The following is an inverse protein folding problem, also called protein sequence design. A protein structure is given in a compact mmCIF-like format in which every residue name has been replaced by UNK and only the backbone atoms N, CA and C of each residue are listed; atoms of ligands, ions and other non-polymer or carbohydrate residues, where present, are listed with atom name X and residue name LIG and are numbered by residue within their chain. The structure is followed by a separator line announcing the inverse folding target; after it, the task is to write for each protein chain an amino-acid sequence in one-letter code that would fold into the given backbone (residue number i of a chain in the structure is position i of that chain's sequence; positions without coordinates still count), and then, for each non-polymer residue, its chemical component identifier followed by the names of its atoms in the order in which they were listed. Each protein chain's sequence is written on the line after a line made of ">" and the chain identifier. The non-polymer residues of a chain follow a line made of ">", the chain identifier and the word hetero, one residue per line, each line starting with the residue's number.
data_IF_961797772755
#
_entry.id   IF_961797772755
#
_cell.length_a   1.000
_cell.length_b   1.000
_cell.length_c   1.000
_cell.angle_alpha   90.00
_cell.angle_beta   90.00
_cell.angle_gamma   90.00
#
_symmetry.space_group_name_H-M   'P 1'
#
loop_
_entity.id
_entity.type
_entity.pdbx_description
1 polymer ?
#
# COMPACT_ATOMS: atom_id res chain seq x y z
N UNK A 1 -10.54 3.16 -2.67
CA UNK A 1 -9.67 2.41 -3.16
C UNK A 1 -9.50 2.55 -4.61
N UNK A 2 -8.48 2.66 -4.98
CA UNK A 2 -8.26 2.38 -6.44
C UNK A 2 -7.16 1.37 -6.91
N UNK A 3 -6.53 1.74 -7.93
CA UNK A 3 -5.75 0.69 -8.67
C UNK A 3 -4.67 0.04 -7.94
N UNK A 4 -4.15 -0.81 -7.94
CA UNK A 4 -3.42 -1.47 -7.47
C UNK A 4 -1.58 -0.58 -7.60
N UNK A 5 -0.82 -0.54 -7.01
CA UNK A 5 0.82 0.13 -7.55
C UNK A 5 1.46 -1.17 -7.48
N UNK A 6 1.85 -1.56 -6.78
CA UNK A 6 2.57 -2.95 -6.42
C UNK A 6 2.27 -3.94 -4.91
N UNK A 7 2.12 -5.11 -5.55
CA UNK A 7 2.42 -5.97 -4.23
C UNK A 7 3.44 -6.57 -4.08
N UNK A 8 4.00 -7.31 -2.64
CA UNK A 8 4.76 -8.00 -2.67
C UNK A 8 4.28 -9.04 -1.07
N UNK A 9 4.67 -10.44 -0.84
CA UNK A 9 4.43 -11.19 -0.11
C UNK A 9 5.16 -10.87 0.79
N UNK A 10 4.35 -10.73 2.33
CA UNK A 10 5.36 -10.10 3.24
C UNK A 10 6.41 -11.57 3.67
N UNK A 11 7.66 -11.09 4.50
CA UNK A 11 8.34 -12.11 5.07
C UNK A 11 7.95 -13.49 5.46
N UNK A 12 6.77 -13.05 6.66
CA UNK A 12 6.37 -13.78 7.05
C UNK A 12 5.35 -14.90 6.35
N UNK A 13 5.28 -14.98 5.02
CA UNK A 13 5.05 -15.95 4.22
C UNK A 13 3.41 -15.98 3.86
N UNK A 14 2.82 -15.36 4.94
CA UNK A 14 0.69 -15.13 4.72
C UNK A 14 0.21 -14.11 4.55
N UNK A 15 1.27 -13.15 4.51
CA UNK A 15 0.13 -11.92 4.58
C UNK A 15 0.46 -10.97 2.96
N UNK A 16 -0.12 -10.45 2.23
CA UNK A 16 0.44 -9.60 1.27
C UNK A 16 0.68 -7.78 1.53
N UNK A 17 1.76 -7.30 0.82
CA UNK A 17 1.66 -6.23 1.35
C UNK A 17 1.43 -5.14 -0.06
N UNK A 18 0.88 -4.32 -0.37
CA UNK A 18 0.08 -3.86 -1.52
C UNK A 18 0.40 -2.29 -1.36
N UNK A 19 0.61 -1.22 -2.42
CA UNK A 19 0.50 0.19 -1.80
C UNK A 19 -0.63 0.36 -3.10
N UNK A 20 -1.70 0.81 -2.69
CA UNK A 20 -2.81 0.97 -3.40
C UNK A 20 -2.48 2.77 -3.65
N UNK A 21 -3.15 3.22 -4.93
CA UNK A 21 -3.43 4.41 -5.61
C UNK A 21 -5.25 4.59 -4.63
N UNK A 22 -5.21 5.94 -4.21
CA UNK A 22 -6.57 6.55 -4.33
C UNK A 22 -7.13 6.34 -5.06
N UNK A 23 -8.80 6.63 -5.03
CA UNK A 23 -9.62 6.39 -6.10
C UNK A 23 -9.95 8.34 -6.30
N UNK A 24 -9.47 8.66 -7.37
CA UNK A 24 -9.19 10.04 -7.80
C UNK A 24 -9.99 10.11 -9.59
N UNK A 25 -10.81 10.99 -9.86
CA UNK A 25 -11.57 11.30 -11.03
C UNK A 25 -9.96 11.21 -12.12
N UNK A 26 -10.25 11.20 -13.35
CA UNK A 26 -9.63 11.09 -14.44
C UNK A 26 -8.42 12.19 -14.47
N UNK A 27 -8.90 13.36 -14.24
CA UNK A 27 -8.11 14.68 -14.39
C UNK A 27 -7.27 14.41 -13.41
N UNK A 28 -7.17 13.54 -12.45
CA UNK A 28 -6.10 13.52 -11.30
C UNK A 28 -4.98 12.31 -11.42
N UNK A 29 -5.08 11.78 -12.84
CA UNK A 29 -3.98 10.50 -12.88
C UNK A 29 -3.04 11.05 -12.79
N UNK A 30 -1.80 10.11 -11.87
CA UNK A 30 -0.79 10.51 -11.90
C UNK A 30 -0.51 11.46 -10.76
N UNK A 31 -1.74 11.80 -9.57
CA UNK A 31 -1.79 12.50 -8.65
C UNK A 31 -2.95 11.98 -7.62
N UNK A 32 -3.42 10.94 -7.79
CA UNK A 32 -4.78 9.86 -7.16
C UNK A 32 -4.94 10.18 -5.50
N UNK A 33 -3.84 10.33 -5.22
CA UNK A 33 -3.95 10.67 -3.34
C UNK A 33 -3.01 12.21 -3.02
N UNK A 34 -3.15 12.93 -3.97
CA UNK A 34 -2.83 14.08 -3.46
C UNK A 34 -4.43 14.82 -2.69
N UNK A 35 -4.07 15.43 -1.12
CA UNK A 35 -5.07 15.49 -0.14
C UNK A 35 -5.81 14.37 -0.08
N UNK A 36 -5.61 13.07 -0.55
CA UNK A 36 -6.51 11.91 0.53
C UNK A 36 -5.88 11.61 1.79
N UNK A 37 -7.00 11.30 3.36
CA UNK A 37 -6.66 10.90 3.94
C UNK A 37 -6.67 9.00 3.91
N UNK A 38 -6.80 8.52 2.81
CA UNK A 38 -6.46 7.21 2.65
C UNK A 38 -5.33 6.71 2.65
N UNK A 39 -4.59 5.63 3.50
CA UNK A 39 -3.63 4.96 3.72
C UNK A 39 -3.70 4.10 2.92
N UNK A 40 -2.16 4.30 1.64
CA UNK A 40 -2.11 4.37 0.60
C UNK A 40 -1.48 2.29 0.72
N UNK A 41 -0.64 2.38 1.81
CA UNK A 41 0.19 1.01 1.81
C UNK A 41 -0.46 0.01 3.24
N UNK A 42 -1.19 -0.90 2.48
CA UNK A 42 -2.40 -2.11 3.15
C UNK A 42 -1.47 -3.47 3.39
N UNK A 43 -1.46 -4.00 4.03
CA UNK A 43 -1.10 -5.51 4.70
C UNK A 43 -2.47 -6.30 4.82
N UNK A 44 -2.69 -7.46 4.14
CA UNK A 44 -4.14 -8.18 3.96
C UNK A 44 -3.59 -9.91 4.17
N UNK A 45 -4.61 -10.03 5.34
CA UNK A 45 -4.29 -11.43 5.38
C UNK A 45 -4.98 -12.40 4.39
N UNK A 46 -4.71 -13.73 4.18
CA UNK A 46 -5.18 -14.62 3.46
C UNK A 46 -6.71 -14.80 2.77
N UNK A 47 -7.32 -14.19 3.93
CA UNK A 47 -9.09 -13.37 3.54
C UNK A 47 -9.26 -12.91 2.91
N UNK A 48 -8.56 -11.52 2.59
CA UNK A 48 -8.16 -10.71 1.87
C UNK A 48 -9.09 -9.17 3.13
N UNK A 49 -8.78 -9.29 4.39
CA UNK A 49 -8.92 -8.57 5.56
C UNK A 49 -7.88 -7.64 5.45
N UNK A 50 -7.53 -6.50 5.78
CA UNK A 50 -6.31 -5.44 6.03
C UNK A 50 -6.62 -5.69 7.52
N UNK A 51 -5.18 -5.87 7.87
CA UNK A 51 -5.47 -6.30 9.23
C UNK A 51 -3.78 -4.88 10.06
N UNK A 52 -3.18 -4.18 8.57
CA UNK A 52 -2.39 -3.11 9.20
C UNK A 52 -2.41 -2.15 7.63
N UNK A 53 -2.58 -0.89 8.24
CA UNK A 53 -2.46 0.01 7.31
C UNK A 53 -1.44 1.55 7.55
N UNK A 54 -0.93 2.07 6.74
CA UNK A 54 -0.60 3.44 7.07
C UNK A 54 -0.06 4.52 5.80
N UNK A 55 0.20 5.60 5.68
CA UNK A 55 0.73 6.45 5.18
C UNK A 55 -0.11 7.47 4.13
N UNK A 56 -0.88 7.73 4.93
CA UNK A 56 -1.99 8.83 4.59
C UNK A 56 -1.29 9.77 4.36
N UNK A 57 -1.51 10.74 3.57
CA UNK A 57 -0.99 12.34 3.07
C UNK A 57 0.49 12.26 3.17
N UNK A 58 1.01 10.85 2.89
CA UNK A 58 2.35 10.96 2.60
C UNK A 58 3.07 10.52 0.85
N UNK A 59 2.10 10.42 0.57
CA UNK A 59 2.11 9.91 -1.03
C UNK A 59 1.13 10.56 -1.72
N UNK A 60 1.33 11.36 -3.53
CA UNK A 60 1.23 11.66 -4.38
C UNK A 60 0.77 10.38 -5.37
N UNK A 61 1.55 9.95 -5.65
CA UNK A 61 1.29 8.17 -6.65
C UNK A 61 2.77 7.62 -6.25
N UNK A 62 1.69 6.74 -5.86
CA UNK A 62 2.46 5.20 -5.09
C UNK A 62 2.80 4.12 -5.89
N UNK A 63 4.13 4.54 -6.42
CA UNK A 63 4.80 3.12 -7.52
C UNK A 63 5.34 2.39 -7.13
N UNK A 64 6.01 1.88 -6.34
CA UNK A 64 7.31 1.31 -5.90
C UNK A 64 7.38 1.12 -4.22
N UNK A 65 7.41 -0.28 -3.97
CA UNK A 65 7.45 -1.03 -2.48
C UNK A 65 8.67 -2.04 -2.68
N UNK A 66 9.21 -1.92 -1.88
CA UNK A 66 10.49 -2.58 -1.06
C UNK A 66 10.19 -3.16 0.30
N UNK A 67 9.96 -4.46 0.33
CA UNK A 67 10.30 -4.90 1.88
C UNK A 67 12.00 -5.38 2.21
N UNK A 68 11.96 -4.32 3.77
CA UNK A 68 13.06 -5.09 3.68
C UNK A 68 12.86 -5.75 4.98
N UNK A 69 13.91 -7.05 5.03
CA UNK A 69 13.22 -8.34 6.36
C UNK A 69 14.39 -7.21 7.31
N UNK A 70 13.14 -7.70 8.12
CA UNK A 70 13.63 -7.32 9.92
C UNK A 70 14.77 -8.30 10.05
N UNK A 71 15.96 -7.80 10.32
CA UNK A 71 16.98 -8.62 11.11
C UNK A 71 16.44 -9.44 12.40
N UNK A 72 16.06 -10.72 12.05
CA UNK A 72 15.71 -11.86 13.27
C UNK A 72 17.13 -11.49 14.55
N UNK A 73 16.80 -10.49 15.22
CA UNK A 73 17.75 -10.75 16.46
C UNK A 73 17.74 -11.82 17.39
N UNK A 74 18.88 -13.33 16.87
CA UNK A 74 19.05 -14.62 17.11
C UNK A 74 18.57 -14.64 18.99
#
# INVERSE_FOLDING_TARGET
>A
MGAVGKAKVDPDGRHIWAVIRCDAGPDHFGSECVDSDLDPVLKFDPHGNVVESFGSGMFIWPMVLTLTPMATSG
#
